data_IF_999295007986
#
_entry.id   IF_999295007986
#
_cell.length_a   1.000
_cell.length_b   1.000
_cell.length_c   1.000
_cell.angle_alpha   90.00
_cell.angle_beta   90.00
_cell.angle_gamma   90.00
#
_symmetry.space_group_name_H-M   'P 1'
#
loop_
_entity.id
_entity.type
_entity.pdbx_description
1 polymer ?
#
# COMPACT_ATOMS: atom_id res chain seq x y z
N UNK A 1 -22.10 14.54 21.45
CA UNK A 1 -22.51 13.79 20.42
C UNK A 1 -22.02 12.94 19.64
N UNK A 2 -21.56 13.36 18.38
CA UNK A 2 -21.32 12.39 17.22
C UNK A 2 -19.03 11.94 17.81
N UNK A 3 -18.71 12.56 18.33
CA UNK A 3 -17.25 12.23 19.27
C UNK A 3 -17.79 11.20 19.96
N UNK A 4 -18.44 10.99 21.00
CA UNK A 4 -19.13 9.64 21.96
C UNK A 4 -19.41 8.61 20.98
N UNK A 5 -20.29 9.09 20.38
CA UNK A 5 -20.94 7.70 19.24
C UNK A 5 -19.70 7.23 19.06
N UNK A 6 -18.84 7.47 17.86
CA UNK A 6 -17.79 7.29 17.40
C UNK A 6 -16.86 6.39 18.22
N UNK A 7 -16.36 7.22 19.36
CA UNK A 7 -15.15 6.33 20.80
C UNK A 7 -16.37 5.11 21.04
N UNK A 8 -17.88 5.07 21.32
CA UNK A 8 -18.30 4.26 21.33
C UNK A 8 -18.41 3.12 20.63
N UNK A 9 -18.66 3.16 19.40
CA UNK A 9 -18.34 1.85 18.48
C UNK A 9 -17.16 1.56 18.53
N UNK A 10 -16.10 2.60 18.07
CA UNK A 10 -14.64 1.87 18.07
C UNK A 10 -14.27 1.30 19.50
N UNK A 11 -14.45 1.27 20.31
CA UNK A 11 -14.49 0.35 21.83
C UNK A 11 -15.30 -0.84 21.34
N UNK A 12 -16.70 -0.84 21.25
CA UNK A 12 -17.55 -2.25 20.56
C UNK A 12 -17.08 -2.90 19.90
N UNK A 13 -16.44 -2.22 18.40
CA UNK A 13 -15.48 -3.16 17.71
C UNK A 13 -14.11 -3.89 18.19
N UNK A 14 -13.57 -3.18 19.21
CA UNK A 14 -12.06 -3.67 19.44
C UNK A 14 -12.89 -4.82 20.31
N UNK A 15 -13.79 -4.67 21.37
CA UNK A 15 -14.19 -5.70 22.42
C UNK A 15 -14.65 -7.33 21.24
N UNK A 16 -15.23 -6.65 20.17
CA UNK A 16 -15.57 -7.80 19.60
C UNK A 16 -14.43 -8.81 18.52
N UNK A 17 -13.71 -7.62 17.75
CA UNK A 17 -12.94 -8.18 17.00
C UNK A 17 -10.90 -8.41 17.42
N UNK A 18 -10.85 -7.85 18.58
CA UNK A 18 -9.60 -8.05 19.11
C UNK A 18 -8.43 -7.66 18.58
N UNK A 19 -7.34 -8.64 19.06
CA UNK A 19 -6.07 -7.85 17.68
C UNK A 19 -5.95 -7.57 16.24
N UNK A 20 -7.71 -7.86 15.93
CA UNK A 20 -7.47 -7.77 14.38
C UNK A 20 -8.02 -6.60 14.01
N UNK A 21 -8.46 -5.55 15.31
CA UNK A 21 -8.95 -4.19 15.01
C UNK A 21 -7.33 -3.53 15.78
N UNK A 22 -7.06 -2.63 14.99
CA UNK A 22 -6.14 -1.47 15.90
C UNK A 22 -6.75 -0.99 17.01
N UNK A 23 -5.99 -0.45 17.94
CA UNK A 23 -6.58 0.70 18.64
C UNK A 23 -7.38 2.08 17.81
N UNK A 24 -8.59 3.00 18.47
CA UNK A 24 -8.49 3.92 17.52
C UNK A 24 -9.96 3.51 16.41
N UNK A 25 -9.85 2.53 15.89
CA UNK A 25 -10.40 1.78 14.43
C UNK A 25 -11.85 1.43 14.87
N UNK A 26 -12.94 1.77 13.67
CA UNK A 26 -13.65 1.00 13.55
C UNK A 26 -13.92 0.52 12.04
N UNK A 27 -15.13 -0.50 12.34
CA UNK A 27 -15.06 -1.82 11.43
C UNK A 27 -16.27 -0.81 10.16
N UNK A 28 -15.51 -1.24 8.61
CA UNK A 28 -16.22 -0.72 7.82
C UNK A 28 -16.73 -1.61 6.74
N UNK A 29 -18.23 -1.78 6.65
CA UNK A 29 -18.53 -2.39 4.79
C UNK A 29 -18.53 -2.14 3.48
N UNK A 30 -18.08 -1.13 3.57
CA UNK A 30 -17.60 -0.23 2.50
C UNK A 30 -16.07 0.42 2.23
N UNK A 31 -15.79 0.82 1.20
CA UNK A 31 -14.31 1.24 0.74
C UNK A 31 -14.74 2.88 0.65
N UNK A 32 -14.16 3.16 1.51
CA UNK A 32 -13.99 4.77 1.35
C UNK A 32 -13.29 4.85 0.17
N UNK A 33 -13.39 6.27 -0.39
CA UNK A 33 -12.91 6.52 -1.40
C UNK A 33 -11.94 7.49 -1.28
N UNK A 34 -10.51 7.84 -0.64
CA UNK A 34 -9.61 8.85 -0.21
C UNK A 34 -8.14 8.94 -1.18
N UNK A 35 -7.82 9.71 -1.72
CA UNK A 35 -6.54 10.89 -2.55
C UNK A 35 -6.48 11.80 -2.50
N UNK A 36 -5.19 12.29 -3.26
CA UNK A 36 -5.19 13.24 -3.28
C UNK A 36 -5.32 13.88 -4.73
N UNK A 37 -5.66 14.87 -4.87
CA UNK A 37 -5.60 15.44 -6.15
C UNK A 37 -6.68 14.54 -7.09
N UNK A 38 -6.42 14.33 -8.81
CA UNK A 38 -7.27 13.71 -9.56
C UNK A 38 -6.57 12.10 -9.60
N UNK A 39 -8.30 11.62 -10.29
CA UNK A 39 -7.60 10.40 -10.61
C UNK A 39 -6.93 10.03 -11.97
N UNK A 40 -5.85 10.13 -11.97
CA UNK A 40 -4.82 9.76 -13.42
C UNK A 40 -5.93 8.96 -14.33
N UNK A 41 -5.55 9.37 -15.08
CA UNK A 41 -5.39 8.90 -16.99
C UNK A 41 -4.62 8.07 -17.15
N UNK A 42 -4.86 7.01 -17.38
CA UNK A 42 -3.74 5.67 -17.36
C UNK A 42 -4.08 5.01 -18.51
N UNK A 43 -3.15 4.61 -19.82
CA UNK A 43 -3.06 3.86 -21.12
C UNK A 43 -2.18 3.00 -20.77
N UNK A 44 -2.62 1.72 -20.75
CA UNK A 44 -1.77 0.62 -20.52
C UNK A 44 -1.54 0.36 -21.87
N UNK A 45 -1.23 0.86 -22.89
CA UNK A 45 -0.37 0.63 -24.37
C UNK A 45 1.09 1.41 -23.60
N UNK A 46 0.65 2.47 -23.02
CA UNK A 46 2.18 3.26 -22.65
C UNK A 46 2.36 2.97 -21.40
N UNK A 47 1.84 2.46 -20.31
CA UNK A 47 2.63 1.62 -19.10
C UNK A 47 3.22 1.39 -18.86
N UNK A 48 4.54 1.95 -17.66
CA UNK A 48 5.29 1.37 -17.40
C UNK A 48 5.36 1.12 -15.96
N UNK A 49 6.11 0.00 -15.42
CA UNK A 49 6.63 -0.51 -13.89
C UNK A 49 8.01 -0.45 -13.84
N UNK A 50 8.51 0.83 -13.29
CA UNK A 50 10.19 1.14 -13.01
C UNK A 50 10.99 0.29 -11.98
N UNK A 51 11.68 -0.30 -11.89
CA UNK A 51 12.17 -0.61 -10.58
C UNK A 51 14.03 0.05 -10.58
N UNK A 52 14.45 1.09 -9.95
CA UNK A 52 15.74 1.41 -10.14
C UNK A 52 16.39 1.85 -8.69
N UNK A 53 17.72 2.34 -8.66
CA UNK A 53 18.50 2.60 -7.36
C UNK A 53 19.19 2.06 -6.90
N UNK A 54 18.83 1.59 -5.30
CA UNK A 54 20.39 0.44 -5.09
C UNK A 54 19.71 -0.93 -5.50
N UNK A 55 19.79 -1.32 -6.43
CA UNK A 55 19.87 -2.22 -7.07
C UNK A 55 20.87 -3.00 -8.01
N UNK A 56 20.71 -4.70 -8.16
CA UNK A 56 22.08 -4.94 -9.65
C UNK A 56 21.57 -4.46 -10.86
N UNK A 57 20.40 -4.72 -10.95
CA UNK A 57 19.69 -4.87 -12.80
C UNK A 57 18.58 -3.83 -12.53
N UNK A 58 18.65 -2.35 -12.92
CA UNK A 58 17.49 -1.93 -13.35
C UNK A 58 16.14 -2.92 -14.19
N UNK A 59 15.33 -2.51 -13.78
CA UNK A 59 14.22 -3.24 -14.69
C UNK A 59 13.07 -2.09 -14.69
N UNK A 60 12.30 -2.74 -16.45
CA UNK A 60 11.52 -1.69 -16.53
C UNK A 60 10.09 -3.11 -16.71
N UNK A 61 8.95 -3.18 -16.63
CA UNK A 61 8.01 -3.53 -17.03
C UNK A 61 7.00 -3.15 -17.94
N UNK A 62 6.37 -3.47 -19.20
CA UNK A 62 4.96 -3.12 -19.68
C UNK A 62 3.81 -3.80 -18.85
N UNK A 63 2.91 -3.55 -19.12
CA UNK A 63 1.79 -4.14 -18.64
C UNK A 63 1.41 -5.73 -18.71
N UNK A 64 1.82 -5.83 -19.53
CA UNK A 64 1.75 -7.67 -20.10
C UNK A 64 2.88 -8.13 -19.75
N UNK A 65 4.13 -7.74 -19.18
CA UNK A 65 5.41 -7.85 -18.58
C UNK A 65 4.98 -8.14 -17.10
N UNK A 66 4.25 -7.52 -16.60
CA UNK A 66 3.97 -6.76 -15.51
C UNK A 66 2.69 -8.60 -14.74
N UNK A 67 2.05 -8.45 -15.70
CA UNK A 67 0.91 -9.47 -15.71
C UNK A 67 1.55 -11.18 -16.13
N UNK A 68 2.43 -11.23 -16.67
CA UNK A 68 3.46 -12.42 -17.07
C UNK A 68 4.24 -12.79 -15.62
N UNK A 69 4.44 -12.01 -14.51
CA UNK A 69 4.99 -12.43 -13.27
C UNK A 69 3.59 -13.75 -12.42
N UNK A 70 4.53 -14.61 -11.57
CA UNK A 70 3.86 -15.37 -10.94
C UNK A 70 2.72 -14.47 -10.06
N UNK A 71 1.80 -14.45 -9.93
CA UNK A 71 0.30 -14.23 -9.63
C UNK A 71 -0.25 -14.82 -8.77
N UNK A 72 -0.40 -13.99 -7.96
CA UNK A 72 -1.00 -14.63 -5.96
C UNK A 72 -2.77 -13.95 -5.52
N UNK A 73 -2.98 -14.59 -5.14
CA UNK A 73 -4.04 -14.00 -4.27
C UNK A 73 -3.93 -14.12 -2.82
N UNK A 74 -3.61 -13.17 -2.00
CA UNK A 74 -4.16 -13.09 -0.93
C UNK A 74 -4.70 -12.18 0.08
N UNK A 75 -5.24 -12.92 1.09
CA UNK A 75 -6.64 -12.11 2.03
C UNK A 75 -5.81 -11.30 3.21
N UNK A 76 -6.45 -9.99 3.30
CA UNK A 76 -5.60 -9.14 4.48
C UNK A 76 -6.80 -8.47 4.59
N UNK A 77 -6.57 -7.69 5.66
CA UNK A 77 -7.03 -6.21 6.58
C UNK A 77 -6.63 -5.55 6.16
N UNK A 78 -7.49 -4.39 5.87
CA UNK A 78 -6.88 -2.90 5.66
C UNK A 78 -7.11 -1.69 6.80
N UNK A 79 -6.32 -1.26 7.07
CA UNK A 79 -6.11 -0.42 8.36
C UNK A 79 -5.78 1.24 7.69
N UNK A 80 -6.61 2.48 8.14
CA UNK A 80 -6.38 3.77 7.06
C UNK A 80 -6.65 4.55 8.56
N UNK A 81 -5.64 5.47 8.41
CA UNK A 81 -5.46 6.78 9.38
C UNK A 81 -6.54 7.25 9.77
N UNK A 82 -7.55 7.30 8.56
CA UNK A 82 -8.93 8.33 9.12
C UNK A 82 -10.20 7.22 9.61
N UNK A 83 -9.22 6.04 10.67
CA UNK A 83 -9.99 5.48 11.75
C UNK A 83 -11.39 5.12 11.07
N UNK A 84 -10.86 4.15 10.36
CA UNK A 84 -11.57 2.71 9.65
C UNK A 84 -10.84 1.45 9.49
N UNK A 85 -11.07 0.29 9.46
CA UNK A 85 -11.00 -0.79 8.93
C UNK A 85 -11.65 -1.38 8.20
N UNK A 86 -11.48 -2.45 7.12
CA UNK A 86 -12.16 -3.22 6.45
C UNK A 86 -11.05 -4.41 6.34
N UNK A 87 -12.48 -5.69 6.71
CA UNK A 87 -11.89 -6.72 6.60
C UNK A 87 -11.92 -7.78 5.38
N UNK A 88 -10.95 -8.83 5.39
CA UNK A 88 -11.19 -10.22 4.56
C UNK A 88 -11.32 -9.49 2.66
N UNK A 89 -10.49 -8.39 2.39
CA UNK A 89 -9.93 -8.12 1.10
C UNK A 89 -9.15 -9.15 0.37
N UNK A 90 -9.69 -9.83 -0.57
CA UNK A 90 -8.94 -10.55 -1.33
C UNK A 90 -7.97 -9.86 -2.64
N UNK A 91 -6.93 -9.81 -2.45
CA UNK A 91 -5.96 -8.93 -3.42
C UNK A 91 -5.32 -9.76 -4.27
N UNK A 92 -5.15 -9.89 -5.48
CA UNK A 92 -4.90 -10.72 -6.54
C UNK A 92 -3.72 -9.95 -7.59
N UNK A 93 -2.39 -10.08 -7.34
CA UNK A 93 -0.99 -9.56 -7.72
C UNK A 93 0.10 -10.34 -7.74
N UNK A 94 1.05 -9.69 -7.98
CA UNK A 94 2.71 -10.15 -7.33
C UNK A 94 3.03 -9.88 -6.47
N UNK A 95 3.34 -10.51 -5.93
CA UNK A 95 4.11 -10.29 -4.62
C UNK A 95 5.45 -9.75 -4.52
N UNK A 96 5.77 -8.64 -3.74
CA UNK A 96 6.54 -8.02 -3.47
C UNK A 96 8.17 -8.68 -3.66
N UNK A 97 8.13 -9.76 -2.97
CA UNK A 97 9.03 -11.12 -2.75
C UNK A 97 9.95 -11.49 -4.43
N UNK A 98 8.81 -11.94 -5.32
CA UNK A 98 8.91 -12.42 -6.53
C UNK A 98 9.56 -11.30 -7.56
N UNK A 99 8.86 -10.14 -7.18
CA UNK A 99 9.26 -9.34 -7.95
C UNK A 99 10.90 -8.53 -8.36
N UNK A 100 11.23 -8.59 -6.69
CA UNK A 100 12.51 -8.00 -6.57
C UNK A 100 13.61 -9.29 -6.70
N UNK A 101 13.39 -10.59 -7.03
CA UNK A 101 14.25 -11.38 -7.30
C UNK A 101 14.99 -11.03 -8.51
N UNK A 102 14.04 -10.37 -9.37
CA UNK A 102 14.48 -10.00 -10.56
C UNK A 102 15.77 -8.90 -10.54
N UNK A 103 15.82 -8.02 -9.89
CA UNK A 103 16.18 -6.85 -9.62
C UNK A 103 17.42 -6.71 -8.75
N UNK A 104 17.54 -7.40 -7.51
CA UNK A 104 18.64 -8.47 -7.19
C UNK A 104 18.76 -6.89 -6.17
N UNK A 105 17.98 -6.33 -4.76
CA UNK A 105 18.86 -5.14 -3.78
C UNK A 105 20.14 -5.47 -3.84
N UNK A 106 21.05 -4.31 -3.49
CA UNK A 106 22.14 -4.40 -3.09
C UNK A 106 22.18 -4.27 -1.37
N UNK A 107 23.14 -5.01 -0.89
CA UNK A 107 22.98 -4.95 0.55
C UNK A 107 22.79 -3.72 1.22
N UNK A 108 23.18 -2.68 0.69
CA UNK A 108 22.97 -1.14 1.16
C UNK A 108 21.69 -0.55 1.34
N UNK A 109 20.76 -1.52 0.66
CA UNK A 109 19.39 -1.06 0.00
C UNK A 109 18.85 -1.37 1.64
N UNK A 110 17.99 -0.36 2.00
CA UNK A 110 17.17 -0.72 3.51
C UNK A 110 15.79 -0.02 3.36
N UNK A 111 15.29 0.58 2.15
CA UNK A 111 13.70 1.47 1.80
C UNK A 111 14.18 2.05 0.73
N UNK A 112 12.37 1.61 0.47
CA UNK A 112 11.94 1.81 -1.10
C UNK A 112 11.16 3.22 -1.14
N UNK A 113 11.29 4.12 -2.16
CA UNK A 113 10.43 4.99 -2.20
C UNK A 113 9.11 4.19 -3.67
N UNK A 114 8.29 4.66 -3.08
CA UNK A 114 7.64 3.73 -4.12
C UNK A 114 6.52 4.90 -5.05
N UNK A 115 6.69 5.33 -6.02
CA UNK A 115 5.99 6.17 -6.96
C UNK A 115 4.80 6.08 -7.42
N UNK A 116 4.39 6.55 -7.50
CA UNK A 116 2.58 6.75 -8.66
C UNK A 116 2.52 7.65 -9.64
N UNK A 117 1.53 7.39 -10.45
CA UNK A 117 1.43 8.87 -11.17
C UNK A 117 0.07 9.64 -10.09
N UNK A 118 0.14 10.59 -11.11
CA UNK A 118 -0.04 11.99 -10.35
C UNK A 118 0.74 12.45 -9.36
N UNK A 119 2.37 11.99 -9.04
CA UNK A 119 3.25 12.46 -8.25
C UNK A 119 3.10 12.00 -6.83
N UNK A 120 2.36 11.14 -6.52
CA UNK A 120 1.83 10.75 -4.87
C UNK A 120 3.28 9.76 -4.97
N UNK A 121 3.89 10.05 -3.37
CA UNK A 121 5.23 8.94 -3.09
C UNK A 121 4.81 8.80 -1.97
N UNK A 122 5.31 7.63 -0.97
CA UNK A 122 5.03 7.13 -0.23
C UNK A 122 6.88 5.79 -0.09
N UNK A 123 7.16 6.07 1.21
CA UNK A 123 8.61 5.42 1.32
C UNK A 123 7.95 4.30 2.35
N UNK A 124 8.69 3.11 2.40
CA UNK A 124 8.76 2.05 2.91
C UNK A 124 9.57 1.24 2.91
N UNK A 125 9.74 0.48 4.32
CA UNK A 125 11.49 0.13 5.19
C UNK A 125 11.55 -1.30 4.09
N UNK A 126 12.82 -1.86 3.64
CA UNK A 126 12.48 -2.98 2.56
C UNK A 126 12.35 -4.20 3.44
N UNK A 127 12.54 -4.19 5.17
CA UNK A 127 11.64 -5.53 5.56
C UNK A 127 10.69 -5.56 5.58
N UNK A 128 9.58 -4.77 5.63
CA UNK A 128 8.47 -4.80 5.86
C UNK A 128 7.59 -5.21 4.49
N UNK A 129 8.86 -4.76 3.56
CA UNK A 129 8.22 -5.01 2.07
C UNK A 129 8.12 -6.53 1.76
N UNK A 130 9.18 -6.97 2.33
CA UNK A 130 9.43 -8.42 2.45
C UNK A 130 8.22 -9.55 2.81
N UNK A 131 7.71 -9.06 3.67
CA UNK A 131 6.79 -9.94 4.75
C UNK A 131 6.02 -10.63 3.32
N UNK A 132 5.37 -11.85 3.73
CA UNK A 132 4.96 -12.77 3.12
C UNK A 132 2.77 -11.89 2.26
N UNK A 133 2.58 -10.99 2.97
CA UNK A 133 1.30 -10.66 2.64
C UNK A 133 1.42 -9.34 1.76
N UNK A 134 2.58 -8.56 1.47
CA UNK A 134 2.92 -8.06 0.89
C UNK A 134 2.67 -8.04 -0.88
N UNK A 135 2.06 -7.06 -1.69
CA UNK A 135 1.88 -7.59 -2.87
C UNK A 135 1.16 -6.18 -3.62
N UNK A 136 1.64 -6.25 -4.67
CA UNK A 136 1.11 -5.11 -6.17
C UNK A 136 0.17 -5.70 -6.89
N UNK A 137 -1.33 -5.33 -5.92
CA UNK A 137 -2.75 -5.75 -6.56
C UNK A 137 -2.80 -5.14 -7.77
N UNK A 138 -3.67 -6.32 -8.92
CA UNK A 138 -4.75 -5.40 -9.61
C UNK A 138 -5.72 -5.57 -9.84
N UNK A 139 -6.13 -6.91 -8.78
CA UNK A 139 -7.83 -7.25 -8.60
C UNK A 139 -7.92 -7.07 -7.40
N UNK A 140 -8.90 -6.86 -6.99
CA UNK A 140 -10.00 -6.86 -5.21
C UNK A 140 -10.62 -7.72 -5.42
N UNK A 141 -11.36 -8.48 -4.89
CA UNK A 141 -12.14 -9.53 -4.28
C UNK A 141 -12.85 -10.19 -5.66
N UNK A 142 -11.61 -10.43 -6.53
CA UNK A 142 -11.76 -11.17 -8.00
C UNK A 142 -12.75 -10.26 -9.24
N UNK A 143 -12.09 -9.21 -8.68
CA UNK A 143 -12.81 -7.98 -9.80
C UNK A 143 -11.59 -7.11 -10.44
N UNK A 144 -11.34 -6.66 -11.40
CA UNK A 144 -10.36 -5.33 -11.41
C UNK A 144 -10.60 -3.90 -10.55
N UNK A 145 -9.45 -3.91 -10.31
CA UNK A 145 -9.27 -2.25 -9.19
C UNK A 145 -10.21 -1.24 -10.18
N UNK A 146 -11.22 -0.74 -9.53
CA UNK A 146 -11.64 0.61 -9.99
C UNK A 146 -10.29 1.55 -9.80
N UNK A 147 -10.98 2.39 -11.07
CA UNK A 147 -9.94 3.79 -11.11
C UNK A 147 -9.18 4.40 -9.51
N UNK A 148 -10.71 4.77 -9.00
CA UNK A 148 -10.25 5.40 -7.82
C UNK A 148 -9.71 4.31 -6.40
N UNK A 149 -9.74 3.44 -6.51
CA UNK A 149 -8.75 2.30 -5.62
C UNK A 149 -7.47 2.38 -6.36
N UNK A 150 -6.89 2.14 -7.11
CA UNK A 150 -5.56 2.66 -8.00
C UNK A 150 -5.64 2.12 -9.02
N UNK A 151 -6.46 1.02 -10.24
CA UNK A 151 -6.19 0.64 -11.25
C UNK A 151 -5.44 1.67 -12.20
N UNK A 152 -4.37 0.95 -12.69
CA UNK A 152 -4.46 -0.83 -13.07
C UNK A 152 -3.22 -1.33 -12.02
N UNK A 153 -2.52 -0.67 -10.79
CA UNK A 153 -1.71 -1.11 -9.81
C UNK A 153 -1.51 -0.06 -9.09
N UNK A 154 -1.78 -1.09 -7.98
CA UNK A 154 -1.71 -0.38 -6.18
C UNK A 154 -0.52 -1.44 -5.31
N UNK A 155 0.28 -1.21 -4.41
CA UNK A 155 0.75 -1.62 -3.73
C UNK A 155 -0.11 -2.13 -2.22
N UNK A 156 -0.16 -3.10 -1.75
CA UNK A 156 -0.71 -3.50 -0.64
C UNK A 156 -0.22 -3.67 0.35
N UNK A 157 -0.08 -3.32 1.47
CA UNK A 157 1.17 -3.38 2.72
C UNK A 157 -0.08 -3.32 4.13
N UNK A 158 -0.44 -4.37 4.18
CA UNK A 158 -1.27 -5.24 5.27
C UNK A 158 -1.10 -4.41 6.43
N UNK A 159 0.25 -4.66 7.02
CA UNK A 159 0.33 -4.09 8.47
C UNK A 159 0.64 -2.88 8.85
N UNK A 160 0.99 -1.81 7.96
CA UNK A 160 0.60 -0.21 8.06
C UNK A 160 -0.54 0.00 7.82
N UNK A 161 -0.42 1.43 8.09
CA UNK A 161 -1.49 2.30 7.82
C UNK A 161 -1.86 2.50 6.02
N UNK A 162 -3.33 2.43 5.48
CA UNK A 162 -3.08 2.27 4.15
C UNK A 162 -3.30 3.48 3.12
N UNK A 163 -2.16 4.41 3.85
CA UNK A 163 -1.37 5.53 3.25
C UNK A 163 -0.47 5.08 2.61
N UNK A 164 0.56 3.93 3.42
CA UNK A 164 1.92 3.41 3.13
C UNK A 164 1.44 2.53 1.43
N UNK A 165 0.05 2.01 1.24
CA UNK A 165 -0.45 0.96 0.42
C UNK A 165 -0.57 2.33 -0.84
N UNK A 166 0.12 2.37 -1.88
CA UNK A 166 0.41 3.25 -2.76
C UNK A 166 -0.87 3.01 -3.79
N UNK A 167 -1.40 4.02 -4.13
CA UNK A 167 -2.40 3.72 -5.54
C UNK A 167 -1.80 3.69 -7.09
N UNK A 168 -2.47 3.53 -8.30
CA UNK A 168 -1.60 4.03 -9.60
C UNK A 168 -0.14 3.74 -9.52
N UNK A 169 0.21 3.06 -8.63
CA UNK A 169 2.07 2.68 -8.71
C UNK A 169 2.88 2.50 -10.43
N UNK A 170 3.53 3.35 -10.42
CA UNK A 170 4.46 2.92 -11.34
C UNK A 170 5.92 2.66 -11.21
N UNK A 171 6.68 2.54 -10.01
CA UNK A 171 7.73 2.17 -9.95
C UNK A 171 8.08 2.29 -8.80
N UNK A 172 9.77 1.96 -8.37
CA UNK A 172 10.33 1.97 -7.29
C UNK A 172 11.62 2.56 -7.13
N UNK A 173 12.01 3.15 -5.97
CA UNK A 173 13.46 3.36 -5.84
C UNK A 173 14.09 2.70 -5.01
N UNK A 174 14.97 1.99 -4.70
CA UNK A 174 15.67 1.53 -3.94
C UNK A 174 16.97 2.10 -3.26
N UNK A 175 16.74 2.67 -1.82
CA UNK A 175 17.65 3.86 -0.91
C UNK A 175 18.25 3.06 0.10
N UNK A 176 19.55 3.38 0.71
CA UNK A 176 20.01 3.37 1.65
C UNK A 176 19.24 4.10 2.99
N UNK A 177 19.26 5.61 2.84
CA UNK A 177 18.52 6.42 3.59
C UNK A 177 17.08 6.43 3.49
N UNK A 178 16.50 6.38 4.75
CA UNK A 178 14.93 6.69 4.92
C UNK A 178 14.53 8.42 4.01
N UNK A 179 13.75 8.30 3.35
CA UNK A 179 13.36 9.77 3.39
C UNK A 179 11.85 9.88 3.08
N UNK A 180 11.00 10.74 3.45
CA UNK A 180 9.68 11.13 3.30
C UNK A 180 9.49 10.96 2.63
N UNK A 181 7.85 10.02 2.47
CA UNK A 181 7.05 10.45 1.01
C UNK A 181 6.03 11.50 1.35
N UNK A 182 5.08 11.57 0.25
CA UNK A 182 4.44 13.07 0.33
C UNK A 182 3.76 13.09 1.56
N UNK A 183 2.95 12.25 2.41
CA UNK A 183 2.22 12.36 3.42
C UNK A 183 2.87 12.79 4.87
N UNK A 184 4.11 12.15 4.39
CA UNK A 184 5.28 11.94 5.58
C UNK A 184 5.41 13.63 5.85
N UNK A 185 5.65 13.80 4.56
CA UNK A 185 5.86 15.89 4.60
C UNK A 185 5.09 16.42 5.02
N UNK A 186 3.97 16.20 4.72
CA UNK A 186 2.89 17.04 5.69
C UNK A 186 2.42 16.69 7.14
N UNK A 187 3.55 15.87 7.85
CA UNK A 187 3.13 15.45 9.44
C UNK A 187 2.63 14.36 9.49
N UNK A 188 2.39 12.99 8.56
CA UNK A 188 2.21 12.08 8.72
C UNK A 188 3.58 11.02 9.72
N UNK A 189 3.37 10.08 10.23
CA UNK A 189 4.00 9.34 11.02
C UNK A 189 5.31 8.98 9.63
N UNK A 190 6.25 8.74 9.78
CA UNK A 190 7.31 7.64 8.84
C UNK A 190 7.40 6.70 8.87
N UNK A 191 6.93 6.01 9.82
CA UNK A 191 6.35 4.61 9.59
C UNK A 191 4.89 3.94 9.14
N UNK A 192 3.99 4.52 10.45
CA UNK A 192 2.43 4.34 10.35
C UNK A 192 1.96 3.04 10.46
N UNK A 193 2.92 2.33 11.64
CA UNK A 193 1.72 1.12 12.47
C UNK A 193 0.37 1.05 13.14
N UNK A 194 -0.36 0.81 12.66
CA UNK A 194 -2.04 1.03 13.24
C UNK A 194 -2.32 0.41 14.41
N UNK A 195 -1.11 -0.58 15.17
CA UNK A 195 -1.18 -0.61 16.72
C UNK A 195 -0.70 0.10 17.48
N UNK A 196 0.45 0.96 17.17
CA UNK A 196 0.93 1.87 18.00
C UNK A 196 0.25 3.22 17.75
N UNK A 197 -0.73 3.37 16.74
CA UNK A 197 -1.19 4.81 16.62
C UNK A 197 -0.33 5.67 16.06
N UNK A 198 0.54 5.05 15.46
CA UNK A 198 1.20 6.08 14.43
C UNK A 198 0.55 6.74 13.61
N UNK A 199 -0.11 7.44 13.40
CA UNK A 199 -0.81 8.79 12.32
C UNK A 199 -0.12 9.76 11.85
N UNK A 200 0.35 10.49 13.25
CA UNK A 200 0.94 11.63 13.21
C UNK A 200 2.41 11.95 13.52
N UNK A 201 3.27 12.61 13.23
CA UNK A 201 4.68 12.79 13.81
C UNK A 201 4.45 14.36 14.66
#
# INVERSE_FOLDING_TARGET
>A
MALDLFNRRAKEDHEKYGDRLPPGQKLTDGWPVLHYGGIPSIDLATWKFSVVGLVEHDASFTWDEFLALPQTTLRSDIHCVTHWSKFDNDWTGVKFADLIQRVKPKSAAQHVMVHSYGGYTTNVSLPELMDDDVLFAHQHNGEPLAKEHGWPLRLVVPKLYFWKSAKWVRGLVFMDDEKPGFWEMYGYHIHGDPWTEERYS
#
